data_IF_296846637000
#
_entry.id   IF_296846637000
#
_cell.length_a   1.000
_cell.length_b   1.000
_cell.length_c   1.000
_cell.angle_alpha   90.00
_cell.angle_beta   90.00
_cell.angle_gamma   90.00
#
_symmetry.space_group_name_H-M   'P 1'
#
loop_
_entity.id
_entity.type
_entity.pdbx_description
1 polymer ?
#
# COMPACT_ATOMS: atom_id res chain seq x y z
N UNK A 1 -18.20 9.73 -10.38
CA UNK A 1 -16.72 9.61 -9.97
C UNK A 1 -16.22 10.57 -11.53
N UNK A 2 -17.43 11.54 -11.84
CA UNK A 2 -16.13 12.24 -13.08
C UNK A 2 -16.67 13.39 -12.91
N UNK A 3 -17.33 14.58 -12.13
CA UNK A 3 -16.92 15.57 -11.64
C UNK A 3 -15.99 16.02 -10.68
N UNK A 4 -15.78 15.61 -9.61
CA UNK A 4 -14.31 15.33 -8.76
C UNK A 4 -13.26 15.33 -10.22
N UNK A 5 -13.07 15.02 -11.20
CA UNK A 5 -11.59 14.82 -12.03
C UNK A 5 -11.56 16.07 -12.59
N UNK A 6 -12.62 16.63 -12.91
CA UNK A 6 -12.47 17.97 -13.78
C UNK A 6 -12.84 19.52 -12.40
N UNK A 7 -13.03 19.00 -11.49
CA UNK A 7 -13.12 20.34 -10.39
C UNK A 7 -11.71 20.65 -9.99
N UNK A 8 -10.55 20.12 -10.04
CA UNK A 8 -9.37 20.81 -9.53
C UNK A 8 -8.64 20.75 -10.70
N UNK A 9 -9.28 20.44 -12.20
CA UNK A 9 -8.78 21.05 -13.56
C UNK A 9 -9.32 22.16 -13.74
N UNK A 10 -10.73 22.52 -13.27
CA UNK A 10 -11.54 23.95 -13.39
C UNK A 10 -11.03 24.83 -12.56
N UNK A 11 -10.59 24.31 -11.01
CA UNK A 11 -10.55 25.77 -10.50
C UNK A 11 -8.96 25.91 -10.70
N UNK A 12 -8.10 25.28 -11.21
CA UNK A 12 -6.73 25.61 -11.76
C UNK A 12 -7.30 26.82 -13.27
N UNK A 13 -7.92 26.25 -14.16
CA UNK A 13 -8.19 27.08 -15.33
C UNK A 13 -8.79 28.24 -14.97
N UNK A 14 -9.49 28.35 -13.86
CA UNK A 14 -10.40 29.64 -13.74
C UNK A 14 -9.30 30.81 -12.74
N UNK A 15 -8.29 29.99 -12.07
CA UNK A 15 -7.00 30.70 -11.69
C UNK A 15 -6.05 31.55 -12.63
N UNK A 16 -5.92 30.60 -13.73
CA UNK A 16 -5.30 31.08 -14.98
C UNK A 16 -5.75 32.17 -15.59
N UNK A 17 -7.10 31.84 -15.65
CA UNK A 17 -8.14 32.78 -16.73
C UNK A 17 -8.28 34.12 -15.94
N UNK A 18 -8.19 34.07 -14.41
CA UNK A 18 -8.53 35.38 -13.65
C UNK A 18 -7.12 36.37 -13.47
N UNK A 19 -6.45 35.49 -14.09
CA UNK A 19 -4.79 36.32 -13.48
C UNK A 19 -4.90 36.36 -11.49
N UNK A 20 -5.02 34.96 -11.23
CA UNK A 20 -5.92 34.80 -9.68
C UNK A 20 -6.40 36.37 -9.28
N UNK A 21 -6.90 37.03 -9.62
CA UNK A 21 -8.14 38.01 -9.44
C UNK A 21 -9.23 37.54 -8.65
N UNK A 22 -9.70 38.00 -7.56
CA UNK A 22 -11.01 37.84 -6.40
C UNK A 22 -11.90 37.75 -6.73
N UNK A 23 -11.83 39.15 -7.95
CA UNK A 23 -13.13 39.85 -8.67
C UNK A 23 -13.69 39.54 -9.88
N UNK A 24 -12.87 39.28 -10.42
CA UNK A 24 -13.03 38.74 -12.01
C UNK A 24 -13.73 37.37 -12.10
N UNK A 25 -15.11 37.82 -12.83
CA UNK A 25 -16.03 36.86 -13.40
C UNK A 25 -15.71 36.12 -14.70
N UNK A 26 -15.30 34.78 -14.14
CA UNK A 26 -14.62 33.95 -15.80
C UNK A 26 -16.10 32.86 -16.06
N UNK A 27 -16.64 33.34 -17.76
CA UNK A 27 -17.42 32.31 -17.94
C UNK A 27 -16.95 30.68 -17.89
N UNK A 28 -17.80 29.84 -17.27
CA UNK A 28 -17.59 28.38 -17.25
C UNK A 28 -18.05 27.73 -18.99
N UNK A 29 -18.98 28.29 -19.78
CA UNK A 29 -19.28 27.52 -21.18
C UNK A 29 -17.64 27.79 -22.06
N UNK A 30 -16.66 28.41 -21.49
CA UNK A 30 -14.87 28.38 -21.75
C UNK A 30 -14.33 27.30 -21.93
N UNK A 31 -14.31 26.91 -20.65
CA UNK A 31 -14.02 26.01 -19.94
C UNK A 31 -14.34 24.32 -20.72
N UNK A 32 -15.79 24.44 -20.77
CA UNK A 32 -15.99 23.01 -21.20
C UNK A 32 -15.74 23.35 -22.87
N UNK A 33 -15.91 24.14 -23.46
CA UNK A 33 -15.44 24.16 -24.81
C UNK A 33 -13.86 24.10 -25.46
N UNK A 34 -12.68 23.97 -24.40
CA UNK A 34 -11.17 24.09 -24.47
C UNK A 34 -11.37 22.83 -24.01
N UNK A 35 -11.96 21.89 -23.00
CA UNK A 35 -11.66 20.47 -22.56
C UNK A 35 -12.50 19.33 -23.41
N UNK A 36 -13.09 20.16 -24.53
CA UNK A 36 -13.94 19.25 -25.17
C UNK A 36 -14.88 18.50 -24.13
N UNK A 37 -15.54 18.90 -23.33
CA UNK A 37 -16.52 18.50 -22.23
C UNK A 37 -17.83 18.87 -22.30
N UNK A 38 -18.85 17.83 -22.37
CA UNK A 38 -20.36 18.18 -22.29
C UNK A 38 -20.27 19.63 -21.33
N UNK A 39 -21.34 20.56 -21.13
CA UNK A 39 -21.77 21.48 -20.40
C UNK A 39 -21.67 21.05 -19.08
N UNK A 40 -22.68 20.19 -19.06
CA UNK A 40 -23.36 19.31 -17.84
C UNK A 40 -22.31 19.04 -16.49
N UNK A 41 -21.27 18.70 -17.41
CA UNK A 41 -19.61 18.09 -16.95
C UNK A 41 -19.07 19.13 -15.60
N UNK A 42 -19.27 20.17 -16.36
CA UNK A 42 -18.60 21.52 -16.07
C UNK A 42 -19.27 22.54 -15.38
N UNK A 43 -20.62 22.23 -15.49
CA UNK A 43 -21.55 22.88 -14.67
C UNK A 43 -21.47 22.37 -13.37
N UNK A 44 -21.31 20.67 -13.01
CA UNK A 44 -21.42 19.76 -12.33
C UNK A 44 -19.66 20.24 -10.98
N UNK A 45 -18.68 19.96 -11.89
CA UNK A 45 -17.41 20.45 -11.54
C UNK A 45 -17.38 21.49 -10.50
N UNK A 46 -18.04 22.78 -11.44
CA UNK A 46 -18.02 24.29 -11.15
C UNK A 46 -19.39 24.34 -9.67
N UNK A 47 -20.40 23.82 -9.64
CA UNK A 47 -20.86 23.52 -8.34
C UNK A 47 -20.32 22.69 -7.34
N UNK A 48 -19.97 21.70 -7.54
CA UNK A 48 -19.02 20.94 -6.66
C UNK A 48 -17.68 22.09 -5.83
N UNK A 49 -17.17 23.13 -7.09
CA UNK A 49 -16.25 23.81 -6.21
C UNK A 49 -16.60 24.83 -5.41
N UNK A 50 -18.13 25.67 -5.91
CA UNK A 50 -18.80 25.86 -4.57
C UNK A 50 -19.29 25.12 -3.56
N UNK A 51 -19.61 24.89 -3.35
CA UNK A 51 -20.21 23.87 -2.42
C UNK A 51 -18.53 23.34 -1.40
N UNK A 52 -17.73 23.40 -1.86
CA UNK A 52 -16.44 23.57 -1.58
C UNK A 52 -15.96 25.01 -0.71
N UNK A 53 -16.51 26.11 -1.77
CA UNK A 53 -16.16 27.53 -0.68
C UNK A 53 -14.96 28.11 -1.89
N UNK A 54 -14.50 27.30 -2.99
CA UNK A 54 -13.40 27.50 -3.44
C UNK A 54 -13.31 28.50 -4.66
N UNK A 55 -15.02 28.71 -4.88
CA UNK A 55 -15.35 29.61 -5.87
C UNK A 55 -17.17 30.11 -5.50
N UNK A 56 -16.86 31.31 -5.86
CA UNK A 56 -18.46 32.17 -6.48
C UNK A 56 -19.30 31.32 -7.19
N UNK A 57 -20.57 31.27 -7.48
CA UNK A 57 -21.14 31.41 -8.75
C UNK A 57 -21.73 32.47 -8.80
N UNK A 58 -22.16 33.23 -10.30
CA UNK A 58 -23.10 34.21 -10.40
C UNK A 58 -23.66 33.96 -11.58
N UNK A 59 -25.03 33.76 -11.64
CA UNK A 59 -26.01 33.16 -12.88
C UNK A 59 -26.35 34.43 -13.22
N UNK A 60 -25.25 34.65 -14.78
CA UNK A 60 -25.98 36.17 -14.98
C UNK A 60 -27.15 36.21 -15.92
N UNK A 61 -28.04 36.85 -16.58
CA UNK A 61 -29.17 36.98 -17.12
C UNK A 61 -28.86 36.34 -18.44
N UNK A 62 -29.36 34.73 -18.57
CA UNK A 62 -29.25 34.24 -19.68
C UNK A 62 -28.70 32.45 -19.15
N UNK A 63 -28.05 31.93 -19.72
CA UNK A 63 -27.96 30.30 -19.39
C UNK A 63 -26.59 30.78 -19.00
N UNK A 64 -26.04 31.32 -18.99
CA UNK A 64 -24.60 31.85 -18.72
C UNK A 64 -24.18 31.25 -16.94
N UNK A 65 -23.11 30.78 -16.58
CA UNK A 65 -22.86 30.71 -15.26
C UNK A 65 -21.40 30.98 -15.32
N UNK A 66 -21.38 32.20 -14.66
CA UNK A 66 -19.60 32.95 -14.47
C UNK A 66 -19.13 32.30 -13.30
N UNK A 67 -18.24 32.44 -12.71
CA UNK A 67 -17.65 31.91 -11.53
C UNK A 67 -16.42 32.86 -10.83
N UNK A 68 -16.28 33.40 -9.96
CA UNK A 68 -14.85 33.94 -9.54
C UNK A 68 -14.37 32.93 -8.61
N UNK A 69 -13.18 32.93 -8.28
CA UNK A 69 -12.31 32.56 -7.23
C UNK A 69 -12.03 33.08 -5.92
N UNK A 70 -12.51 32.63 -4.76
CA UNK A 70 -12.52 32.81 -3.45
C UNK A 70 -10.85 33.05 -2.84
N UNK A 71 -10.54 33.82 -2.07
CA UNK A 71 -9.72 33.02 -1.17
C UNK A 71 -8.89 31.99 -0.88
N UNK A 72 -9.99 30.94 -0.24
CA UNK A 72 -10.07 29.44 0.14
C UNK A 72 -9.63 29.19 -1.55
N UNK A 73 -10.16 29.25 -2.48
CA UNK A 73 -9.93 28.45 -3.65
C UNK A 73 -8.48 28.55 -4.17
N UNK A 74 -7.61 30.23 -3.94
CA UNK A 74 -6.57 30.34 -4.49
C UNK A 74 -5.94 29.51 -3.03
N UNK A 75 -6.12 29.29 -2.36
CA UNK A 75 -5.28 28.40 -1.31
C UNK A 75 -4.86 27.24 -1.64
N UNK A 76 -6.13 26.26 -2.27
CA UNK A 76 -6.07 25.49 -2.47
C UNK A 76 -5.38 25.17 -4.06
N UNK A 77 -5.09 25.51 -4.69
CA UNK A 77 -4.49 25.90 -6.21
C UNK A 77 -3.33 26.03 -5.86
N UNK A 78 -2.51 26.78 -4.75
CA UNK A 78 -1.25 26.71 -4.17
C UNK A 78 -1.12 25.28 -3.90
N UNK A 79 -1.68 25.03 -3.01
CA UNK A 79 -1.84 24.01 -2.66
C UNK A 79 -1.43 22.31 -3.62
N UNK A 80 -2.73 22.76 -4.30
CA UNK A 80 -2.50 21.53 -5.96
C UNK A 80 -1.17 21.62 -6.31
N UNK A 81 -0.65 23.02 -7.20
CA UNK A 81 0.29 23.09 -8.15
C UNK A 81 1.78 22.71 -7.14
N UNK A 82 1.69 23.20 -5.83
CA UNK A 82 3.07 22.26 -4.64
C UNK A 82 2.78 20.86 -4.73
N UNK A 83 1.62 20.06 -4.93
CA UNK A 83 1.67 18.83 -4.52
C UNK A 83 2.11 18.12 -6.65
N UNK A 84 1.34 18.88 -7.33
CA UNK A 84 1.76 18.65 -8.55
C UNK A 84 3.47 18.43 -9.39
N UNK A 85 4.14 19.78 -8.42
CA UNK A 85 5.71 19.25 -8.40
C UNK A 85 6.65 18.42 -7.44
N UNK A 86 5.30 17.60 -6.71
CA UNK A 86 6.10 17.09 -5.74
C UNK A 86 6.37 15.38 -6.40
N UNK A 87 7.41 15.19 -6.73
CA UNK A 87 7.40 14.16 -7.20
C UNK A 87 7.20 12.76 -6.12
N UNK A 88 7.10 13.11 -4.68
CA UNK A 88 6.83 12.29 -3.81
C UNK A 88 4.93 11.87 -3.80
N UNK A 89 4.37 13.06 -3.80
CA UNK A 89 3.22 12.81 -3.65
C UNK A 89 2.26 12.38 -4.76
N UNK A 90 3.06 12.60 -6.12
CA UNK A 90 2.42 12.11 -7.25
C UNK A 90 3.16 10.32 -7.41
N UNK A 91 4.41 10.04 -6.95
CA UNK A 91 4.55 8.67 -6.55
C UNK A 91 3.26 7.84 -5.57
N UNK A 92 3.12 8.51 -4.51
CA UNK A 92 2.18 8.17 -3.58
C UNK A 92 0.78 8.15 -4.06
N UNK A 93 0.43 8.78 -4.99
CA UNK A 93 -1.05 8.71 -5.76
C UNK A 93 -0.58 7.58 -6.85
N UNK A 94 0.25 7.76 -7.22
CA UNK A 94 0.02 6.71 -8.61
C UNK A 94 0.68 5.02 -7.57
N UNK A 95 0.89 4.97 -6.63
CA UNK A 95 0.30 3.38 -5.99
C UNK A 95 -0.67 3.37 -5.31
N UNK A 96 -1.54 4.66 -4.87
CA UNK A 96 -2.47 4.28 -4.18
C UNK A 96 -3.74 3.76 -5.43
N UNK A 97 -4.07 4.58 -6.79
CA UNK A 97 -4.30 4.33 -7.97
C UNK A 97 -3.91 2.34 -8.27
N UNK A 98 -2.84 2.03 -8.55
CA UNK A 98 -2.30 1.21 -8.68
C UNK A 98 -2.73 -0.28 -7.71
N UNK A 99 -3.15 0.21 -6.57
CA UNK A 99 -3.32 -0.51 -5.36
C UNK A 99 -4.92 -0.81 -5.61
N UNK A 100 -5.95 -0.02 -5.47
CA UNK A 100 -6.89 0.30 -5.95
C UNK A 100 -7.45 -0.10 -7.40
N UNK A 101 -7.01 -0.22 -8.54
CA UNK A 101 -7.09 -0.70 -9.65
C UNK A 101 -7.32 -2.43 -9.48
N UNK A 102 -6.14 -2.75 -8.77
CA UNK A 102 -5.73 -4.26 -8.96
C UNK A 102 -6.62 -4.88 -7.77
N UNK A 103 -7.33 -4.11 -6.84
CA UNK A 103 -7.89 -4.70 -5.81
C UNK A 103 -9.28 -5.00 -6.37
N UNK A 104 -9.38 -4.00 -7.02
CA UNK A 104 -10.80 -4.18 -7.55
C UNK A 104 -11.50 -5.35 -9.07
N UNK A 105 -10.42 -6.04 -9.27
CA UNK A 105 -10.13 -6.93 -10.40
C UNK A 105 -10.08 -8.39 -9.45
N UNK A 106 -10.62 -9.62 -9.70
CA UNK A 106 -10.96 -10.64 -8.76
C UNK A 106 -9.60 -11.63 -8.90
N UNK A 107 -9.01 -11.36 -9.66
CA UNK A 107 -7.42 -12.51 -10.37
C UNK A 107 -6.67 -11.27 -9.09
N UNK A 108 -6.92 -9.90 -8.89
CA UNK A 108 -5.55 -9.13 -8.15
C UNK A 108 -4.57 -8.73 -8.96
N UNK A 109 -5.17 -9.13 -10.77
CA UNK A 109 -4.55 -8.69 -11.69
C UNK A 109 -4.69 -7.66 -13.00
N UNK A 110 -3.67 -6.71 -12.68
CA UNK A 110 -3.50 -5.98 -13.72
C UNK A 110 -2.96 -5.46 -14.87
N UNK A 111 -3.80 -4.90 -16.02
CA UNK A 111 -3.02 -4.71 -17.40
C UNK A 111 -2.42 -3.14 -17.10
N UNK A 112 -1.10 -3.00 -17.44
CA UNK A 112 -0.73 -2.11 -17.26
C UNK A 112 -1.13 -0.90 -18.13
N UNK A 113 -1.11 -1.27 -19.58
CA UNK A 113 -1.29 -0.83 -20.66
C UNK A 113 -2.37 0.19 -20.81
N UNK A 114 -3.24 -0.54 -20.42
CA UNK A 114 -4.75 -0.20 -19.88
C UNK A 114 -4.64 0.53 -18.76
N UNK A 115 -4.32 0.88 -17.78
CA UNK A 115 -3.98 1.70 -16.85
C UNK A 115 -3.42 3.09 -16.97
N UNK A 116 -2.30 2.81 -17.88
CA UNK A 116 -1.24 3.84 -18.06
C UNK A 116 -1.91 5.41 -18.65
N UNK A 117 -3.39 5.02 -19.62
CA UNK A 117 -4.13 5.93 -20.03
C UNK A 117 -5.08 6.90 -18.97
N UNK A 118 -5.37 6.05 -18.16
CA UNK A 118 -6.54 6.71 -17.54
C UNK A 118 -6.07 7.19 -16.16
N UNK A 119 -4.87 6.87 -15.67
CA UNK A 119 -4.04 7.49 -14.23
C UNK A 119 -3.61 8.94 -14.35
N UNK A 120 -4.77 9.62 -13.83
CA UNK A 120 -4.84 11.19 -13.74
C UNK A 120 -4.43 11.63 -12.26
N UNK A 121 -3.57 12.52 -11.82
CA UNK A 121 -3.77 13.05 -10.88
C UNK A 121 -3.33 14.43 -10.95
N UNK A 122 -4.77 15.35 -10.02
CA UNK A 122 -5.49 16.47 -9.98
C UNK A 122 -5.31 17.32 -11.60
N UNK A 123 -6.03 16.13 -12.77
CA UNK A 123 -6.21 16.43 -14.06
C UNK A 123 -5.34 16.33 -14.49
N UNK A 124 -4.11 16.05 -14.27
CA UNK A 124 -2.95 15.64 -15.17
C UNK A 124 -2.33 14.70 -15.28
N UNK A 125 -2.26 13.49 -16.56
CA UNK A 125 -1.92 12.62 -16.90
C UNK A 125 -0.39 12.04 -15.48
N UNK A 126 -0.02 10.90 -15.42
CA UNK A 126 0.40 10.52 -14.96
C UNK A 126 1.47 10.22 -15.76
N UNK A 127 2.88 10.10 -15.95
CA UNK A 127 3.64 9.99 -16.98
C UNK A 127 4.11 7.86 -16.78
N UNK A 128 4.81 7.78 -17.60
CA UNK A 128 4.72 6.25 -17.99
C UNK A 128 5.35 5.97 -16.91
N UNK A 129 7.00 6.82 -16.73
CA UNK A 129 8.00 6.11 -16.21
C UNK A 129 7.49 6.62 -14.42
N UNK A 130 6.41 7.41 -14.40
CA UNK A 130 5.92 7.35 -12.99
C UNK A 130 5.37 6.30 -12.46
N UNK A 131 4.32 5.64 -13.38
CA UNK A 131 3.88 4.65 -13.14
C UNK A 131 4.69 3.21 -12.83
N UNK A 132 5.56 3.28 -13.58
CA UNK A 132 6.68 1.99 -13.86
C UNK A 132 7.50 2.17 -12.83
N UNK A 133 7.54 3.57 -11.73
CA UNK A 133 8.38 4.21 -10.58
C UNK A 133 7.44 2.83 -9.63
N UNK A 134 5.91 3.48 -9.86
CA UNK A 134 5.43 3.11 -8.84
C UNK A 134 5.23 1.34 -8.64
N UNK A 135 4.93 1.05 -9.80
CA UNK A 135 4.95 -0.79 -10.01
C UNK A 135 6.12 -1.52 -9.60
N UNK A 136 7.67 -0.76 -9.75
CA UNK A 136 8.75 -1.45 -9.05
C UNK A 136 9.01 -1.15 -8.10
N UNK A 137 8.13 0.14 -6.90
CA UNK A 137 8.26 0.30 -5.83
C UNK A 137 7.32 -0.56 -4.68
N UNK A 138 6.43 -0.94 -5.51
CA UNK A 138 5.53 -1.86 -4.87
C UNK A 138 6.31 -3.73 -5.13
N UNK A 139 6.41 -3.67 -6.14
CA UNK A 139 8.04 -5.27 -6.69
C UNK A 139 8.51 -5.84 -5.31
N UNK A 140 9.54 -4.53 -5.26
CA UNK A 140 10.82 -4.48 -4.16
C UNK A 140 10.09 -4.41 -2.99
N UNK A 141 9.36 -4.04 -2.86
CA UNK A 141 8.20 -4.07 -1.23
C UNK A 141 7.77 -5.39 -1.12
N UNK A 142 7.64 -6.30 -1.77
CA UNK A 142 6.86 -7.53 -1.85
C UNK A 142 5.25 -7.53 -1.78
N UNK A 143 4.38 -6.51 -1.86
CA UNK A 143 3.11 -5.84 -2.32
C UNK A 143 2.41 -6.44 -3.75
N UNK A 144 3.38 -6.17 -4.71
CA UNK A 144 2.98 -6.83 -5.82
C UNK A 144 4.07 -8.07 -7.08
N UNK A 145 3.23 -8.67 -7.72
CA UNK A 145 4.23 -9.27 -8.60
C UNK A 145 3.98 -8.59 -9.63
N UNK A 146 5.20 -8.06 -10.81
CA UNK A 146 5.34 -7.71 -11.90
C UNK A 146 6.22 -9.04 -12.74
N UNK A 147 4.78 -8.78 -13.90
CA UNK A 147 5.88 -9.27 -15.29
C UNK A 147 7.30 -9.30 -15.34
N UNK A 148 8.19 -10.06 -15.78
CA UNK A 148 9.56 -10.32 -15.81
C UNK A 148 10.19 -9.59 -17.06
N UNK A 149 9.24 -8.78 -18.27
CA UNK A 149 9.54 -8.34 -18.48
C UNK A 149 9.86 -6.53 -18.51
N UNK A 150 10.29 -5.87 -19.67
CA UNK A 150 11.06 -4.67 -19.42
C UNK A 150 10.46 -3.83 -20.98
N UNK A 151 9.13 -2.98 -20.43
CA UNK A 151 8.85 -2.90 -19.18
C UNK A 151 7.63 -4.01 -18.93
N UNK A 152 7.08 -3.91 -17.38
CA UNK A 152 6.25 -4.82 -17.59
C UNK A 152 5.02 -4.79 -18.06
N UNK A 153 4.27 -5.56 -18.28
CA UNK A 153 2.46 -5.37 -18.43
C UNK A 153 1.59 -5.73 -17.89
N UNK A 154 1.55 -6.34 -16.91
CA UNK A 154 1.12 -7.15 -15.65
C UNK A 154 1.79 -6.54 -13.92
N UNK A 155 1.19 -6.45 -13.23
CA UNK A 155 0.77 -6.34 -12.44
C UNK A 155 0.22 -6.98 -11.35
N UNK A 156 0.20 -8.16 -10.21
CA UNK A 156 -0.47 -9.23 -9.57
C UNK A 156 -0.08 -8.61 -8.08
N UNK A 157 -1.28 -8.55 -7.42
CA UNK A 157 -1.17 -8.05 -5.62
C UNK A 157 -0.90 -9.41 -5.44
N UNK A 158 -0.26 -9.50 -4.33
CA UNK A 158 0.99 -10.50 -3.15
C UNK A 158 -0.50 -10.56 -2.27
N UNK A 159 -0.16 -11.47 -1.16
CA UNK A 159 -0.77 -11.98 0.08
C UNK A 159 -0.90 -10.53 0.95
N UNK A 160 0.19 -9.95 0.48
CA UNK A 160 0.74 -8.65 1.75
C UNK A 160 0.32 -7.54 0.79
N UNK A 161 0.20 -7.77 -0.44
CA UNK A 161 -0.38 -6.66 -1.06
C UNK A 161 -2.10 -6.09 -0.63
N UNK A 162 -2.90 -7.95 -0.59
CA UNK A 162 -4.63 -7.40 -0.51
C UNK A 162 -4.20 -7.06 1.11
N UNK A 163 -3.47 -7.40 2.18
CA UNK A 163 -3.76 -6.58 3.26
C UNK A 163 -3.20 -5.47 3.35
N UNK A 164 -2.32 -4.70 2.40
CA UNK A 164 -2.66 -3.00 2.07
C UNK A 164 -3.28 -2.79 1.81
N UNK A 165 -4.03 -3.13 0.93
CA UNK A 165 -4.69 -3.24 0.49
C UNK A 165 -6.25 -2.93 1.36
N UNK A 166 -6.31 -3.80 1.65
CA UNK A 166 -7.47 -3.68 3.23
C UNK A 166 -7.57 -2.96 4.59
N UNK A 167 -6.05 -2.61 4.65
CA UNK A 167 -5.46 -1.86 5.68
C UNK A 167 -6.46 -0.61 5.47
N UNK A 168 -6.24 0.38 4.70
CA UNK A 168 -6.99 1.47 4.48
C UNK A 168 -6.04 2.60 4.40
N UNK A 169 -4.63 1.70 4.91
CA UNK A 169 -3.37 2.71 4.94
C UNK A 169 -2.45 3.44 3.71
N UNK A 170 -2.04 4.31 3.94
CA UNK A 170 -1.32 4.39 2.32
C UNK A 170 -0.04 3.26 2.62
N UNK A 171 -0.03 3.51 1.14
CA UNK A 171 1.20 2.01 1.36
C UNK A 171 2.50 2.18 1.63
N UNK A 172 2.87 3.48 1.73
CA UNK A 172 4.10 3.70 2.86
C UNK A 172 4.08 3.57 3.87
N UNK A 173 2.90 4.38 4.89
CA UNK A 173 3.00 3.71 6.05
C UNK A 173 2.80 2.38 6.60
N UNK A 174 2.03 2.02 5.35
CA UNK A 174 1.87 0.09 6.05
C UNK A 174 3.50 -0.31 5.63
N UNK A 175 4.20 -0.05 4.96
CA UNK A 175 5.34 -0.41 4.53
C UNK A 175 6.14 0.07 5.96
N UNK A 176 5.91 1.26 6.18
CA UNK A 176 6.75 1.91 7.16
C UNK A 176 6.78 0.95 8.44
N UNK A 177 5.23 1.02 9.00
CA UNK A 177 4.88 -0.36 9.87
C UNK A 177 5.51 -1.22 10.20
N UNK A 178 5.30 -1.96 8.92
CA UNK A 178 6.05 -3.32 8.82
C UNK A 178 7.46 -3.12 8.91
N UNK A 179 8.65 -2.70 8.70
CA UNK A 179 9.79 -2.03 8.81
C UNK A 179 9.90 -1.61 10.38
N UNK A 180 9.07 -0.77 11.29
CA UNK A 180 9.06 -0.02 12.37
C UNK A 180 8.47 -1.15 13.65
N UNK A 181 8.48 -2.32 13.30
CA UNK A 181 8.12 -3.41 14.02
C UNK A 181 9.74 -3.73 14.47
N UNK A 182 11.00 -2.87 14.59
CA UNK A 182 11.87 -3.12 15.68
C UNK A 182 11.39 -2.72 17.06
N UNK A 183 11.35 -3.28 17.74
CA UNK A 183 10.78 -3.19 19.31
C UNK A 183 11.72 -1.06 19.43
N UNK A 184 11.05 -0.54 20.33
CA UNK A 184 11.45 0.48 21.08
C UNK A 184 11.28 0.10 22.10
N UNK A 185 12.64 -0.21 22.43
CA UNK A 185 12.45 -0.27 24.22
C UNK A 185 12.88 1.08 25.01
N UNK A 186 11.95 1.86 25.22
CA UNK A 186 11.64 2.65 26.07
C UNK A 186 12.01 2.27 27.69
N UNK A 187 13.49 2.47 27.83
CA UNK A 187 13.88 1.77 29.47
C UNK A 187 13.25 3.22 30.38
N UNK A 188 12.45 3.35 31.07
CA UNK A 188 12.62 3.84 32.07
C UNK A 188 13.41 3.61 33.19
N UNK A 189 14.74 3.62 33.54
CA UNK A 189 16.04 4.17 34.28
C UNK A 189 15.09 4.72 35.61
N UNK A 190 14.98 4.10 36.84
CA UNK A 190 14.84 4.83 38.51
C UNK A 190 15.82 4.55 38.97
N UNK A 191 17.00 5.58 38.91
CA UNK A 191 18.13 5.59 39.50
C UNK A 191 18.05 6.47 41.10
N UNK A 192 17.81 5.33 41.76
CA UNK A 192 17.28 5.56 43.39
C UNK A 192 17.53 4.77 44.22
N UNK A 193 18.69 4.45 44.77
CA UNK A 193 19.00 3.74 46.19
C UNK A 193 20.11 2.72 45.24
N UNK A 194 21.51 2.55 46.44
CA UNK A 194 22.10 1.72 46.85
C UNK A 194 21.27 0.25 47.05
N UNK A 195 21.97 -0.86 46.56
CA UNK A 195 21.61 -2.44 46.47
C UNK A 195 21.92 -2.67 44.89
N UNK A 196 23.13 -3.33 44.38
CA UNK A 196 23.64 -4.25 43.23
C UNK A 196 23.00 -5.53 43.82
N UNK A 197 21.64 -6.21 43.37
CA UNK A 197 21.84 -7.74 43.23
C UNK A 197 21.54 -8.25 41.61
N UNK A 198 22.76 -8.36 41.03
CA UNK A 198 22.30 -9.21 40.13
C UNK A 198 21.21 -10.39 40.29
N UNK A 199 19.51 -9.55 39.51
CA UNK A 199 18.67 -10.60 39.05
C UNK A 199 19.06 -11.64 38.15
N UNK A 200 19.32 -12.88 37.70
CA UNK A 200 19.07 -13.17 35.83
C UNK A 200 17.66 -12.84 35.72
N UNK A 201 17.82 -12.25 35.29
CA UNK A 201 16.26 -11.96 34.46
C UNK A 201 16.46 -13.06 33.10
N UNK A 202 16.04 -14.12 33.28
CA UNK A 202 15.19 -14.97 32.71
C UNK A 202 14.12 -14.66 32.41
N UNK A 203 14.68 -13.64 30.73
CA UNK A 203 13.59 -13.32 30.16
C UNK A 203 12.91 -14.39 29.34
N UNK A 204 11.45 -14.97 29.64
CA UNK A 204 10.63 -15.56 29.41
C UNK A 204 10.22 -14.66 28.33
N UNK A 205 11.00 -14.57 26.97
CA UNK A 205 10.08 -14.35 26.00
C UNK A 205 8.83 -14.50 25.64
N UNK A 206 7.64 -13.64 26.25
CA UNK A 206 6.31 -13.44 25.64
C UNK A 206 6.41 -13.11 24.42
N UNK A 207 6.40 -13.96 23.31
CA UNK A 207 6.34 -13.77 21.75
C UNK A 207 5.14 -12.91 22.01
N UNK A 208 5.47 -11.42 21.44
CA UNK A 208 4.56 -10.42 20.76
C UNK A 208 3.23 -10.96 19.91
N UNK A 209 3.51 -12.10 19.30
CA UNK A 209 2.48 -12.51 18.28
C UNK A 209 1.52 -13.56 18.85
N UNK A 210 1.41 -13.90 20.76
CA UNK A 210 0.60 -14.69 20.82
C UNK A 210 1.01 -16.51 20.76
N UNK A 211 2.01 -16.50 19.87
CA UNK A 211 2.20 -18.18 19.84
C UNK A 211 3.24 -18.93 21.41
N UNK A 212 2.32 -19.35 22.42
CA UNK A 212 3.44 -20.04 23.19
C UNK A 212 4.28 -20.87 22.71
N UNK A 213 5.61 -21.48 24.39
CA UNK A 213 6.23 -21.70 23.58
C UNK A 213 5.79 -23.35 24.00
N UNK A 214 4.76 -23.35 24.16
CA UNK A 214 4.31 -24.73 24.01
C UNK A 214 3.48 -25.40 22.55
N UNK A 215 3.02 -24.25 22.09
CA UNK A 215 2.67 -24.41 20.52
C UNK A 215 3.54 -24.75 19.45
N UNK A 216 4.56 -24.02 19.62
CA UNK A 216 6.18 -24.35 19.16
C UNK A 216 6.54 -25.28 19.11
N UNK A 217 7.20 -26.44 20.67
CA UNK A 217 7.39 -27.78 20.84
C UNK A 217 6.03 -28.04 20.35
N UNK A 218 4.88 -28.16 20.26
CA UNK A 218 3.89 -28.61 19.75
C UNK A 218 3.82 -29.37 18.66
N UNK A 219 3.85 -28.11 17.45
CA UNK A 219 4.34 -27.87 15.94
C UNK A 219 5.78 -28.72 15.26
N UNK A 220 7.04 -28.29 16.06
CA UNK A 220 8.31 -28.77 15.89
C UNK A 220 7.68 -30.35 16.21
N UNK A 221 7.44 -31.24 17.15
CA UNK A 221 6.91 -32.83 17.42
C UNK A 221 5.82 -33.53 16.16
N UNK A 222 4.84 -32.58 16.00
CA UNK A 222 4.48 -32.96 14.44
C UNK A 222 5.30 -32.54 13.21
N UNK A 223 6.18 -32.21 13.00
CA UNK A 223 6.74 -31.93 12.01
C UNK A 223 7.78 -33.44 11.86
N UNK A 224 8.82 -33.71 13.21
CA UNK A 224 9.10 -34.53 13.01
C UNK A 224 8.55 -35.55 12.90
N UNK A 225 7.13 -36.19 13.32
CA UNK A 225 5.94 -37.13 12.82
C UNK A 225 5.85 -37.21 11.97
N UNK A 226 6.13 -36.40 10.75
CA UNK A 226 5.95 -35.77 9.59
C UNK A 226 7.07 -35.99 8.44
N UNK A 227 8.41 -36.55 9.02
CA UNK A 227 9.74 -36.10 8.45
C UNK A 227 9.44 -37.98 7.53
N UNK A 228 9.13 -39.15 8.37
CA UNK A 228 9.29 -40.30 7.74
C UNK A 228 8.00 -40.47 6.34
N UNK A 229 7.49 -39.92 6.73
CA UNK A 229 5.80 -39.68 5.45
C UNK A 229 6.59 -39.15 3.80
N UNK A 230 7.78 -38.29 3.56
CA UNK A 230 8.22 -37.63 2.60
C UNK A 230 9.10 -38.55 1.89
N UNK A 231 9.38 -38.41 1.24
CA UNK A 231 10.47 -38.94 0.34
C UNK A 231 11.70 -39.07 0.86
N UNK A 232 12.54 -40.37 0.28
CA UNK A 232 14.01 -40.67 1.27
C UNK A 232 15.15 -39.20 0.92
N UNK A 233 14.70 -38.64 -0.26
CA UNK A 233 15.86 -37.99 -0.55
C UNK A 233 15.44 -36.40 -0.31
N UNK A 234 14.20 -35.73 0.55
CA UNK A 234 13.63 -35.03 1.34
C UNK A 234 13.86 -35.41 2.50
N UNK A 235 13.69 -36.08 3.16
CA UNK A 235 14.14 -36.26 4.73
C UNK A 235 14.78 -35.81 5.13
N UNK A 236 16.05 -35.71 5.07
CA UNK A 236 17.21 -35.28 5.76
C UNK A 236 16.91 -33.37 5.13
N UNK A 237 16.91 -33.16 4.31
CA UNK A 237 16.34 -31.83 4.40
C UNK A 237 15.68 -31.11 5.06
N UNK A 238 14.29 -31.82 5.14
CA UNK A 238 13.50 -31.62 5.68
C UNK A 238 13.60 -31.21 7.49
N UNK A 239 14.11 -32.68 8.06
CA UNK A 239 14.60 -32.72 9.59
C UNK A 239 15.60 -31.70 10.04
N UNK A 240 16.39 -31.42 9.04
CA UNK A 240 17.54 -30.09 9.47
C UNK A 240 16.54 -28.63 9.21
N UNK A 241 16.18 -28.41 8.53
CA UNK A 241 14.88 -27.04 8.89
C UNK A 241 14.09 -27.06 9.81
N UNK A 242 13.65 -28.60 10.56
CA UNK A 242 12.92 -28.27 11.59
C UNK A 242 13.71 -27.85 12.66
N UNK A 243 15.24 -28.71 12.53
CA UNK A 243 16.07 -28.12 14.04
C UNK A 243 16.48 -26.56 13.59
N UNK A 244 16.67 -26.32 12.51
CA UNK A 244 16.99 -24.59 12.95
C UNK A 244 15.43 -23.62 13.28
N UNK A 245 14.57 -24.17 12.92
CA UNK A 245 13.15 -24.13 13.08
C UNK A 245 13.32 -24.05 15.07
N UNK A 246 13.52 -25.64 15.37
CA UNK A 246 13.80 -25.18 17.06
C UNK A 246 14.63 -24.62 17.69
N UNK A 247 15.69 -24.44 17.33
CA UNK A 247 17.22 -23.67 17.48
C UNK A 247 16.92 -22.19 17.61
N UNK A 248 16.69 -21.86 18.98
CA UNK A 248 15.99 -20.43 19.61
C UNK A 248 17.36 -19.36 19.66
N UNK A 249 18.75 -20.03 19.06
CA UNK A 249 19.85 -19.27 19.13
C UNK A 249 20.17 -19.23 17.41
N UNK A 250 19.82 -19.54 16.81
CA UNK A 250 19.91 -19.31 15.32
C UNK A 250 19.24 -18.11 14.89
N UNK A 251 19.67 -17.33 14.03
CA UNK A 251 19.27 -16.29 13.69
C UNK A 251 18.11 -16.01 12.86
N UNK A 252 16.97 -15.27 13.46
CA UNK A 252 15.77 -14.82 12.75
C UNK A 252 15.39 -15.04 11.17
N UNK A 253 16.53 -14.76 10.41
CA UNK A 253 16.60 -14.86 8.87
C UNK A 253 16.61 -16.44 8.57
N UNK A 254 17.22 -17.13 9.05
CA UNK A 254 18.01 -18.09 9.10
C UNK A 254 16.49 -19.02 9.31
N UNK A 255 15.77 -18.96 10.52
CA UNK A 255 14.52 -20.04 10.72
C UNK A 255 13.16 -19.35 9.88
N UNK A 256 13.29 -18.12 9.45
CA UNK A 256 12.62 -17.42 8.44
C UNK A 256 12.34 -18.76 7.28
N UNK A 257 13.63 -18.70 6.86
CA UNK A 257 13.85 -19.25 5.70
C UNK A 257 13.34 -20.68 5.63
N UNK A 258 13.88 -21.09 7.03
CA UNK A 258 14.10 -22.64 6.99
C UNK A 258 12.16 -23.46 7.04
N UNK A 259 11.42 -22.43 7.72
CA UNK A 259 9.79 -22.45 7.77
C UNK A 259 9.50 -22.27 6.69
N UNK A 260 9.94 -21.54 5.68
CA UNK A 260 9.28 -21.45 4.23
C UNK A 260 9.82 -22.34 3.46
N UNK A 261 10.75 -23.24 3.50
CA UNK A 261 11.25 -24.57 3.11
C UNK A 261 10.22 -25.53 3.86
N UNK A 262 10.29 -26.08 5.03
CA UNK A 262 8.81 -26.66 5.17
C UNK A 262 7.52 -26.45 4.65
N UNK A 263 7.30 -25.26 4.64
CA UNK A 263 6.45 -25.01 3.93
C UNK A 263 6.10 -25.72 2.49
N UNK A 264 7.25 -25.48 1.75
CA UNK A 264 6.85 -25.66 0.10
C UNK A 264 6.91 -27.17 0.22
N UNK A 265 7.98 -27.90 0.34
CA UNK A 265 7.70 -28.94 1.11
C UNK A 265 6.49 -30.10 1.56
N UNK A 266 6.00 -29.24 2.16
CA UNK A 266 4.67 -29.57 2.79
C UNK A 266 3.45 -29.85 1.85
N UNK A 267 3.65 -28.34 0.80
CA UNK A 267 2.90 -28.33 -0.43
C UNK A 267 2.60 -29.11 -1.68
N UNK A 268 3.96 -29.37 -1.81
CA UNK A 268 4.99 -30.48 -3.12
C UNK A 268 4.76 -31.90 -2.44
N UNK A 269 4.29 -32.69 -1.21
CA UNK A 269 4.14 -33.49 -1.15
C UNK A 269 3.36 -34.01 -1.29
N UNK A 270 2.16 -33.29 -2.07
CA UNK A 270 1.10 -33.79 -2.51
C UNK A 270 0.00 -34.51 -1.38
N UNK A 271 0.73 -34.95 -0.43
CA UNK A 271 -0.01 -35.35 0.72
C UNK A 271 -1.46 -34.65 1.80
N UNK A 272 -2.58 -35.13 1.15
CA UNK A 272 -3.45 -33.56 2.12
C UNK A 272 -3.68 -33.57 3.36
N UNK A 273 -2.99 -34.59 4.18
CA UNK A 273 -2.09 -35.06 5.23
C UNK A 273 -1.35 -33.94 5.87
N UNK A 274 -0.56 -34.28 4.87
CA UNK A 274 0.66 -33.14 5.16
C UNK A 274 0.32 -31.70 4.81
N UNK A 275 -0.44 -31.06 3.78
CA UNK A 275 -0.53 -29.99 3.30
C UNK A 275 -1.68 -29.51 4.73
N UNK A 276 -2.48 -29.87 5.35
CA UNK A 276 -3.04 -29.20 6.42
C UNK A 276 -2.18 -28.99 7.80
N UNK A 277 -0.76 -28.87 7.62
CA UNK A 277 0.22 -28.27 8.46
C UNK A 277 0.89 -26.99 7.91
N UNK A 278 0.81 -26.78 6.80
CA UNK A 278 1.38 -25.79 5.76
C UNK A 278 1.18 -24.75 6.92
N UNK A 279 -0.32 -23.81 6.83
CA UNK A 279 -1.14 -22.65 7.64
C UNK A 279 -0.31 -22.87 8.87
N UNK A 280 -0.04 -23.86 9.67
CA UNK A 280 0.32 -23.46 10.80
C UNK A 280 2.28 -22.94 11.21
N UNK A 281 2.65 -23.59 9.89
CA UNK A 281 3.93 -23.34 9.90
C UNK A 281 4.02 -22.06 9.53
N UNK A 282 3.48 -21.49 8.38
CA UNK A 282 3.06 -19.73 8.39
C UNK A 282 2.74 -19.28 9.10
N UNK A 283 2.26 -19.55 10.22
CA UNK A 283 1.37 -18.74 11.06
C UNK A 283 2.87 -18.71 12.27
N UNK A 284 3.82 -19.62 12.48
CA UNK A 284 4.51 -19.26 13.16
C UNK A 284 5.50 -18.72 12.85
N UNK A 285 6.19 -19.09 11.44
CA UNK A 285 7.21 -18.19 10.45
C UNK A 285 6.60 -16.80 10.90
N UNK A 286 5.39 -16.15 10.43
CA UNK A 286 5.29 -14.92 10.50
C UNK A 286 5.42 -14.07 12.40
N UNK A 287 5.22 -15.05 13.09
CA UNK A 287 5.12 -15.12 14.75
C UNK A 287 7.11 -15.17 15.42
N UNK A 288 7.97 -15.15 14.00
CA UNK A 288 9.19 -15.16 14.59
C UNK A 288 9.65 -13.74 14.36
N UNK A 289 9.42 -13.06 12.42
CA UNK A 289 9.71 -12.05 12.53
C UNK A 289 9.26 -10.68 13.22
#
# INVERSE_FOLDING_TARGET
MTADIYADLMLRWLVGRSGRSLYELVNISEFAREQMIPFEIAEEAVRLLEHRGHVLLTVAFGPTIDARVTTPGLQHVDRLEADLRSTSARLDHALTLLMKAADTEPSGQLQLASFIGTATFHGDHLTVDEILRAVRYLHDHGLAFATPEDPPQQLTLTTRGWDCALSGKTVRTFVNDQNSASPVFNQHIHVGGTGAQGVNVTQNVTNTTGLSADDLIGLIQELRGIAPQLAPDEQEGFVHDVEILEDAEQDTPARLSAGERIRARLIDSGIPALISYAPRVVELVAGLG
#
